data_IF_169938516850
#
_entry.id   IF_169938516850
#
_cell.length_a   1.000
_cell.length_b   1.000
_cell.length_c   1.000
_cell.angle_alpha   90.00
_cell.angle_beta   90.00
_cell.angle_gamma   90.00
#
_symmetry.space_group_name_H-M   'P 1'
#
loop_
_entity.id
_entity.type
_entity.pdbx_description
1 polymer ?
#
# COMPACT_ATOMS: atom_id res chain seq x y z
N UNK A 1 -2.54 10.02 -39.01
CA UNK A 1 -1.62 8.61 -38.46
C UNK A 1 -0.74 8.64 -37.46
N UNK A 2 0.37 9.60 -37.24
CA UNK A 2 1.24 9.05 -36.07
C UNK A 2 0.51 8.17 -34.63
N UNK A 3 -0.63 9.07 -34.56
CA UNK A 3 -1.17 8.37 -33.24
C UNK A 3 -1.64 7.09 -33.24
N UNK A 4 -1.60 6.42 -33.94
CA UNK A 4 -2.24 5.32 -34.43
C UNK A 4 -0.97 4.13 -34.29
N UNK A 5 0.20 4.53 -34.74
CA UNK A 5 1.35 4.41 -34.47
C UNK A 5 2.13 4.06 -33.03
N UNK A 6 1.74 5.29 -32.39
CA UNK A 6 1.96 5.58 -30.95
C UNK A 6 1.26 4.39 -29.80
N UNK A 7 0.05 4.44 -29.85
CA UNK A 7 -0.95 2.99 -29.75
C UNK A 7 -0.90 1.83 -30.11
N UNK A 8 -0.61 1.80 -31.21
CA UNK A 8 0.43 0.17 -31.90
C UNK A 8 1.27 -0.37 -30.69
N UNK A 9 2.63 0.56 -30.96
CA UNK A 9 3.79 0.52 -29.89
C UNK A 9 3.16 0.31 -28.28
N UNK A 10 2.56 1.39 -27.91
CA UNK A 10 2.24 0.79 -26.55
C UNK A 10 1.03 -0.56 -25.97
N UNK A 11 0.44 -0.98 -26.99
CA UNK A 11 -0.22 -2.19 -26.97
C UNK A 11 0.57 -3.58 -27.34
N UNK A 12 1.71 -3.58 -28.14
CA UNK A 12 2.75 -4.58 -28.34
C UNK A 12 3.72 -4.60 -27.20
N UNK A 13 4.11 -3.68 -26.31
CA UNK A 13 4.37 -3.21 -25.33
C UNK A 13 3.98 -3.97 -24.12
N UNK A 14 2.81 -3.63 -23.88
CA UNK A 14 2.27 -4.20 -23.14
C UNK A 14 1.31 -5.53 -22.98
N UNK A 15 1.25 -5.85 -24.97
CA UNK A 15 1.46 -7.87 -24.82
C UNK A 15 2.40 -8.10 -24.47
N UNK A 16 4.07 -8.10 -24.99
CA UNK A 16 4.86 -8.21 -24.39
C UNK A 16 5.32 -8.68 -23.07
N UNK A 17 5.01 -7.47 -22.73
CA UNK A 17 4.95 -7.32 -20.49
C UNK A 17 4.14 -8.48 -20.25
N UNK A 18 2.98 -8.42 -20.89
CA UNK A 18 1.90 -9.51 -20.10
C UNK A 18 2.05 -11.04 -20.61
N UNK A 19 2.61 -11.63 -21.68
CA UNK A 19 3.25 -12.28 -21.67
C UNK A 19 4.44 -12.81 -21.09
N UNK A 20 5.21 -12.20 -20.66
CA UNK A 20 6.30 -12.10 -19.65
C UNK A 20 6.13 -11.96 -18.28
N UNK A 21 4.83 -11.86 -18.18
CA UNK A 21 4.16 -12.09 -16.49
C UNK A 21 3.94 -13.37 -16.56
N UNK A 22 3.65 -14.32 -17.46
CA UNK A 22 3.30 -15.92 -17.02
C UNK A 22 4.30 -16.70 -17.19
N UNK A 23 5.77 -16.27 -17.22
CA UNK A 23 6.65 -16.91 -17.50
C UNK A 23 7.41 -17.94 -16.35
N UNK A 24 8.01 -18.69 -16.05
CA UNK A 24 8.51 -19.71 -15.03
C UNK A 24 9.15 -18.59 -14.19
N UNK A 25 9.72 -18.81 -12.92
CA UNK A 25 10.67 -18.99 -11.62
C UNK A 25 11.97 -19.27 -12.33
N UNK A 26 12.74 -18.56 -11.75
CA UNK A 26 14.13 -19.20 -12.15
C UNK A 26 15.23 -19.41 -10.61
N UNK A 27 15.60 -20.18 -10.92
CA UNK A 27 16.00 -21.32 -9.20
C UNK A 27 17.39 -20.34 -9.61
N UNK A 28 17.75 -19.37 -8.10
CA UNK A 28 19.00 -18.57 -8.45
C UNK A 28 19.94 -19.12 -7.34
N UNK A 29 19.91 -20.18 -6.48
CA UNK A 29 20.49 -20.31 -5.16
C UNK A 29 19.68 -21.85 -4.99
N UNK A 30 20.47 -22.63 -4.36
CA UNK A 30 19.77 -23.64 -4.04
C UNK A 30 20.86 -24.69 -3.44
N UNK A 31 20.40 -25.10 -1.82
CA UNK A 31 21.11 -25.55 -0.79
C UNK A 31 20.46 -26.46 0.16
N UNK A 32 20.89 -27.87 0.51
CA UNK A 32 20.82 -28.67 1.68
C UNK A 32 21.42 -27.52 2.59
N UNK A 33 21.27 -28.03 4.14
CA UNK A 33 21.52 -27.90 5.07
C UNK A 33 23.43 -28.31 5.45
N UNK A 34 23.65 -29.31 4.80
CA UNK A 34 25.11 -29.60 5.07
C UNK A 34 25.71 -28.84 4.08
N UNK A 35 25.67 -27.78 3.01
CA UNK A 35 26.21 -27.04 2.22
C UNK A 35 26.28 -26.14 2.64
N UNK A 36 25.91 -25.21 4.15
CA UNK A 36 25.96 -23.93 4.54
C UNK A 36 27.18 -23.83 5.84
N UNK A 37 27.47 -22.94 5.59
CA UNK A 37 29.02 -22.42 6.34
C UNK A 37 29.04 -22.44 8.20
N UNK A 38 29.33 -22.80 9.03
CA UNK A 38 28.69 -21.92 10.07
C UNK A 38 29.64 -20.96 10.53
N UNK A 39 29.33 -19.63 11.52
CA UNK A 39 30.50 -19.10 11.78
C UNK A 39 30.29 -18.95 13.21
N UNK A 40 31.72 -19.12 13.45
CA UNK A 40 32.17 -19.81 15.07
C UNK A 40 32.19 -18.13 15.61
N UNK A 41 32.04 -17.42 15.35
CA UNK A 41 31.81 -16.07 16.71
C UNK A 41 30.28 -15.97 16.75
N UNK A 42 29.37 -16.29 16.01
CA UNK A 42 27.86 -16.18 16.18
C UNK A 42 26.86 -16.93 15.79
N UNK A 43 27.90 -18.14 16.34
CA UNK A 43 26.78 -19.53 16.05
C UNK A 43 26.16 -19.60 14.58
N UNK A 44 25.39 -18.33 13.96
CA UNK A 44 25.11 -18.38 12.73
C UNK A 44 25.60 -19.39 11.40
N UNK A 45 24.36 -19.36 10.60
CA UNK A 45 24.72 -20.70 9.46
C UNK A 45 24.40 -19.43 8.19
N UNK A 46 25.29 -19.93 7.39
CA UNK A 46 25.47 -18.43 6.29
C UNK A 46 25.69 -19.50 5.06
N UNK A 47 25.00 -18.83 4.10
CA UNK A 47 25.32 -20.10 2.73
C UNK A 47 26.74 -18.66 1.68
N UNK A 48 26.69 -19.91 0.67
CA UNK A 48 27.93 -19.06 -0.04
C UNK A 48 27.46 -18.22 -0.52
N UNK A 49 27.96 -16.99 -1.20
CA UNK A 49 27.72 -15.64 -2.28
C UNK A 49 27.27 -16.13 -3.21
N UNK A 50 25.69 -15.27 -3.69
CA UNK A 50 25.14 -15.39 -4.89
C UNK A 50 24.93 -13.77 -5.12
N UNK A 51 25.13 -13.64 -6.87
CA UNK A 51 24.63 -12.21 -7.34
C UNK A 51 22.67 -12.20 -7.37
N UNK A 52 22.68 -10.80 -7.06
CA UNK A 52 21.02 -10.53 -7.29
C UNK A 52 20.31 -9.49 -8.24
N UNK A 53 20.41 -9.78 -9.12
CA UNK A 53 19.45 -8.87 -10.12
C UNK A 53 18.09 -8.45 -9.34
N UNK A 54 17.68 -6.91 -9.36
CA UNK A 54 16.52 -6.13 -9.41
C UNK A 54 15.27 -7.19 -9.57
N UNK A 55 14.37 -7.33 -8.86
CA UNK A 55 13.06 -8.48 -9.08
C UNK A 55 12.72 -8.93 -7.91
N UNK A 56 11.68 -9.76 -7.81
CA UNK A 56 10.88 -10.05 -6.50
C UNK A 56 11.74 -11.51 -6.47
N UNK A 57 12.22 -11.78 -5.28
CA UNK A 57 12.61 -13.30 -4.51
C UNK A 57 12.01 -14.05 -3.56
N UNK A 58 11.89 -14.91 -3.61
CA UNK A 58 11.44 -16.19 -2.64
C UNK A 58 12.37 -17.05 -2.37
N UNK A 59 12.06 -17.10 -0.65
CA UNK A 59 13.02 -18.26 -0.22
C UNK A 59 12.11 -19.26 -0.01
N UNK A 60 12.45 -20.26 -0.53
CA UNK A 60 11.16 -21.35 0.16
C UNK A 60 12.65 -22.33 0.98
N UNK A 61 11.38 -22.35 2.09
CA UNK A 61 11.89 -24.02 2.93
C UNK A 61 11.08 -24.67 2.95
N UNK A 62 11.81 -26.18 2.17
CA UNK A 62 11.40 -27.31 3.06
C UNK A 62 11.63 -28.25 3.72
N UNK A 63 11.38 -28.39 4.88
CA UNK A 63 11.65 -29.19 5.92
C UNK A 63 11.02 -30.75 6.18
N UNK A 64 11.84 -32.14 6.66
CA UNK A 64 11.44 -33.54 6.53
C UNK A 64 11.40 -33.30 8.22
N UNK A 65 10.25 -32.85 8.65
CA UNK A 65 9.85 -33.25 10.13
C UNK A 65 10.56 -34.87 10.67
N UNK A 66 9.50 -35.95 9.78
CA UNK A 66 9.85 -36.73 10.31
C UNK A 66 11.69 -37.52 10.45
N UNK A 67 12.40 -36.60 9.66
CA UNK A 67 14.01 -36.93 10.17
C UNK A 67 14.30 -35.23 10.62
N UNK A 68 13.99 -34.89 11.49
CA UNK A 68 14.51 -33.66 12.66
C UNK A 68 13.70 -32.45 12.14
N UNK A 69 12.95 -32.00 10.60
CA UNK A 69 12.98 -30.79 10.24
C UNK A 69 13.91 -29.96 10.83
N UNK A 70 13.03 -28.75 11.23
CA UNK A 70 14.03 -27.47 11.22
C UNK A 70 14.50 -27.47 12.67
N UNK A 71 14.63 -28.46 13.34
CA UNK A 71 15.23 -28.73 14.49
C UNK A 71 14.44 -27.57 15.81
N UNK A 72 14.60 -26.87 16.60
CA UNK A 72 13.63 -25.68 17.85
C UNK A 72 13.27 -24.84 16.65
N UNK A 73 13.51 -24.51 16.00
CA UNK A 73 12.85 -23.11 15.01
C UNK A 73 14.44 -22.52 14.43
N UNK A 74 13.79 -21.52 13.61
CA UNK A 74 15.03 -20.98 13.26
C UNK A 74 14.64 -19.64 12.43
N UNK A 75 15.45 -18.54 12.43
CA UNK A 75 15.32 -17.12 11.74
C UNK A 75 16.19 -17.70 10.45
N UNK A 76 15.39 -16.77 9.52
CA UNK A 76 16.18 -16.99 8.18
C UNK A 76 15.99 -14.97 7.78
N UNK A 77 17.20 -14.59 7.08
CA UNK A 77 16.89 -13.66 6.70
C UNK A 77 18.14 -13.63 5.20
N UNK A 78 17.91 -12.80 4.29
CA UNK A 78 18.71 -12.40 3.08
C UNK A 78 19.53 -11.31 3.68
N UNK A 79 21.08 -11.04 3.28
CA UNK A 79 21.47 -10.32 4.14
C UNK A 79 22.78 -10.21 2.85
N UNK A 80 23.51 -8.66 2.71
CA UNK A 80 24.56 -8.52 2.24
C UNK A 80 25.22 -7.54 3.02
N UNK A 81 26.33 -7.51 1.89
CA UNK A 81 27.50 -6.23 2.81
C UNK A 81 26.57 -4.80 2.99
N UNK A 82 27.30 -4.10 4.45
CA UNK A 82 26.69 -3.01 4.86
C UNK A 82 25.98 -1.62 3.85
N UNK A 83 27.40 -1.60 3.14
CA UNK A 83 26.51 -0.68 1.66
C UNK A 83 25.88 -0.53 0.95
N UNK A 84 25.08 -1.98 0.83
CA UNK A 84 24.21 -2.57 -0.06
C UNK A 84 22.46 -2.81 0.91
N UNK A 85 22.64 -1.87 2.13
CA UNK A 85 21.65 -2.77 2.99
C UNK A 85 20.32 -2.16 2.47
N UNK A 86 19.96 -0.61 1.75
CA UNK A 86 19.04 -0.19 1.35
C UNK A 86 18.56 -1.18 -0.38
N UNK A 87 19.18 -1.72 -0.22
CA UNK A 87 18.97 -2.75 -1.89
C UNK A 87 17.89 -3.71 -1.93
N UNK A 88 18.42 -4.71 -0.53
CA UNK A 88 17.27 -5.68 -0.27
C UNK A 88 16.47 -5.42 1.00
N UNK A 89 15.08 -5.69 0.55
CA UNK A 89 13.81 -5.15 1.13
C UNK A 89 13.04 -6.56 1.55
N UNK A 90 13.41 -6.97 3.43
CA UNK A 90 12.02 -7.95 3.56
C UNK A 90 12.65 -8.61 4.77
N UNK A 91 11.86 -8.78 5.51
CA UNK A 91 12.06 -9.20 7.03
C UNK A 91 12.34 -10.30 7.36
N UNK A 92 13.30 -10.28 8.60
CA UNK A 92 13.87 -11.69 9.34
C UNK A 92 12.04 -12.68 9.00
N UNK A 93 12.36 -13.78 8.79
CA UNK A 93 11.60 -14.35 9.03
C UNK A 93 11.95 -15.60 10.31
N UNK A 94 10.99 -15.99 11.37
CA UNK A 94 11.06 -17.30 12.31
C UNK A 94 10.21 -17.67 11.73
N UNK A 95 11.14 -19.03 11.91
CA UNK A 95 10.21 -20.45 11.50
C UNK A 95 10.10 -21.45 12.90
N UNK A 96 9.20 -21.57 13.01
CA UNK A 96 8.96 -22.79 14.21
C UNK A 96 9.26 -23.91 13.84
N UNK A 97 9.36 -24.86 14.85
CA UNK A 97 10.00 -26.25 14.57
C UNK A 97 8.89 -27.46 13.69
N UNK A 98 7.65 -26.78 13.41
CA UNK A 98 6.83 -27.65 13.44
C UNK A 98 6.49 -27.03 11.64
N UNK A 99 7.38 -26.37 10.89
CA UNK A 99 7.29 -25.61 9.85
C UNK A 99 7.78 -26.49 8.49
N UNK A 100 6.53 -27.27 7.81
CA UNK A 100 7.42 -28.32 6.73
C UNK A 100 7.19 -27.33 5.18
N UNK A 101 6.73 -26.64 5.05
CA UNK A 101 6.87 -25.48 4.33
C UNK A 101 6.61 -23.88 4.54
N UNK A 102 7.31 -23.60 4.26
CA UNK A 102 7.17 -21.83 4.24
C UNK A 102 7.63 -20.96 3.04
N UNK A 103 7.11 -19.74 2.39
CA UNK A 103 7.36 -18.83 1.26
C UNK A 103 8.06 -17.67 1.71
N UNK A 104 9.24 -17.02 1.99
CA UNK A 104 9.40 -15.69 2.67
C UNK A 104 9.81 -15.12 0.90
N UNK A 105 9.13 -13.89 1.08
CA UNK A 105 9.37 -12.95 -0.24
C UNK A 105 10.21 -11.83 0.23
N UNK A 106 11.24 -11.55 -0.89
CA UNK A 106 12.41 -10.46 -0.76
C UNK A 106 11.94 -9.45 -2.32
N UNK A 107 12.43 -8.29 -1.57
CA UNK A 107 12.14 -7.32 -2.63
C UNK A 107 13.66 -6.68 -3.03
N UNK A 108 14.74 -6.93 -4.28
CA UNK A 108 15.55 -6.12 -4.77
C UNK A 108 15.40 -5.18 -5.41
N UNK A 109 15.61 -4.39 -4.81
CA UNK A 109 15.66 -2.48 -5.91
C UNK A 109 16.82 -2.59 -6.49
N UNK A 110 18.43 -2.89 -6.20
CA UNK A 110 19.19 -2.99 -6.69
C UNK A 110 20.15 -4.02 -7.42
N UNK A 111 21.19 -3.85 -8.11
CA UNK A 111 21.89 -4.92 -8.11
C UNK A 111 23.10 -5.44 -6.83
N UNK A 112 22.66 -6.72 -6.59
CA UNK A 112 23.83 -6.98 -5.64
C UNK A 112 24.85 -8.41 -5.45
N UNK A 113 25.80 -7.88 -5.60
CA UNK A 113 26.63 -8.72 -6.24
C UNK A 113 27.11 -9.59 -4.93
N UNK A 114 27.03 -9.56 -3.95
CA UNK A 114 27.22 -10.66 -3.19
C UNK A 114 26.00 -10.55 -1.86
N UNK A 115 25.31 -11.47 -2.13
CA UNK A 115 23.97 -11.65 -1.05
C UNK A 115 24.38 -12.80 -0.48
N UNK A 116 23.69 -13.12 0.56
CA UNK A 116 23.83 -14.70 1.57
C UNK A 116 22.70 -14.63 2.57
N UNK A 117 22.61 -15.95 2.23
CA UNK A 117 21.59 -16.21 3.47
C UNK A 117 21.92 -16.67 4.83
N UNK A 118 21.28 -15.98 5.59
CA UNK A 118 21.56 -15.74 7.01
C UNK A 118 20.83 -16.57 8.02
N UNK A 119 21.40 -17.50 8.95
CA UNK A 119 20.18 -18.46 9.01
C UNK A 119 20.77 -18.43 10.87
N UNK A 120 20.22 -17.86 11.92
CA UNK A 120 20.00 -17.78 13.27
C UNK A 120 19.12 -19.10 13.67
N UNK A 121 19.65 -20.30 14.45
CA UNK A 121 18.94 -21.56 14.80
C UNK A 121 18.49 -20.89 16.18
N UNK A 122 17.58 -21.02 16.86
CA UNK A 122 17.09 -21.09 18.42
C UNK A 122 17.53 -21.86 19.17
N UNK A 123 18.60 -23.12 18.89
CA UNK A 123 18.94 -24.33 19.96
C UNK A 123 20.17 -24.99 18.93
N UNK A 124 21.60 -24.88 19.43
CA UNK A 124 22.17 -26.01 19.22
C UNK A 124 21.86 -27.48 19.45
N UNK A 125 21.85 -28.30 18.39
CA UNK A 125 21.79 -29.52 18.85
C UNK A 125 20.86 -30.54 18.76
N UNK A 126 19.93 -30.38 17.70
CA UNK A 126 18.98 -31.14 16.63
C UNK A 126 19.24 -31.55 15.50
N UNK A 127 18.63 -32.86 15.11
CA UNK A 127 18.50 -33.51 13.84
C UNK A 127 17.99 -32.40 12.92
N UNK A 128 18.37 -32.15 12.05
CA UNK A 128 18.03 -30.92 11.21
C UNK A 128 18.07 -31.95 9.71
N UNK A 129 16.90 -31.65 8.77
CA UNK A 129 16.88 -31.84 7.50
C UNK A 129 16.02 -30.56 6.79
N UNK A 130 16.40 -29.94 5.90
CA UNK A 130 15.83 -29.23 5.26
C UNK A 130 16.50 -28.21 4.09
N UNK A 131 15.40 -28.42 2.86
CA UNK A 131 16.22 -27.46 2.11
C UNK A 131 16.30 -26.25 1.58
N UNK A 132 16.95 -24.95 1.36
CA UNK A 132 16.71 -24.05 0.78
C UNK A 132 16.29 -23.50 -0.62
N UNK A 133 15.72 -22.95 -1.31
CA UNK A 133 15.94 -22.69 -2.55
C UNK A 133 15.48 -21.36 -2.62
N UNK A 134 16.53 -20.41 -2.96
CA UNK A 134 15.99 -18.52 -3.74
C UNK A 134 15.80 -18.68 -5.07
N UNK A 135 14.43 -18.63 -5.36
CA UNK A 135 13.52 -18.19 -6.68
C UNK A 135 13.89 -17.30 -6.85
N UNK A 136 13.97 -16.57 -8.27
CA UNK A 136 13.39 -14.99 -9.02
C UNK A 136 11.73 -15.40 -9.30
N UNK A 137 10.73 -15.03 -8.80
CA UNK A 137 9.52 -14.78 -9.36
C UNK A 137 9.29 -13.93 -10.07
N UNK A 138 8.46 -13.92 -11.18
CA UNK A 138 7.43 -13.34 -11.97
C UNK A 138 6.77 -11.75 -11.58
N UNK A 139 6.46 -12.41 -10.22
CA UNK A 139 6.00 -10.64 -9.62
C UNK A 139 6.62 -10.11 -10.01
N UNK A 140 8.06 -9.92 -9.99
CA UNK A 140 8.59 -8.19 -10.67
C UNK A 140 8.23 -7.95 -12.10
N UNK A 141 8.20 -8.92 -12.89
CA UNK A 141 7.44 -8.70 -14.18
C UNK A 141 6.07 -8.05 -13.93
N UNK A 142 5.37 -9.01 -13.48
CA UNK A 142 3.83 -7.87 -13.10
C UNK A 142 3.53 -6.71 -12.72
N UNK A 143 4.70 -6.95 -11.79
CA UNK A 143 4.76 -5.38 -10.97
C UNK A 143 5.19 -4.26 -12.27
N UNK A 144 6.34 -4.46 -12.70
CA UNK A 144 6.34 -4.13 -14.17
C UNK A 144 5.45 -3.59 -15.13
N UNK A 145 5.03 -4.45 -16.00
CA UNK A 145 3.59 -4.47 -15.99
C UNK A 145 2.39 -3.49 -16.19
N UNK A 146 1.94 -3.59 -14.39
CA UNK A 146 1.53 -2.69 -13.90
C UNK A 146 1.52 -1.48 -13.80
N UNK A 147 2.55 -0.68 -14.21
CA UNK A 147 3.51 0.26 -13.94
C UNK A 147 3.12 0.93 -15.07
N UNK A 148 3.79 -0.07 -16.01
CA UNK A 148 3.98 0.46 -17.86
C UNK A 148 3.17 0.82 -17.82
N UNK A 149 1.70 0.12 -17.80
CA UNK A 149 0.09 0.19 -17.91
C UNK A 149 -0.13 1.48 -17.23
N UNK A 150 0.08 2.03 -16.19
CA UNK A 150 -0.89 2.80 -15.06
C UNK A 150 -0.28 4.49 -16.10
N UNK A 151 0.85 4.06 -16.82
CA UNK A 151 1.83 5.31 -16.80
C UNK A 151 1.38 5.47 -18.48
N UNK A 152 1.13 4.67 -19.19
CA UNK A 152 0.80 5.23 -20.72
C UNK A 152 -1.15 5.08 -20.19
N UNK A 153 -1.57 4.67 -19.23
CA UNK A 153 -3.25 5.00 -19.31
C UNK A 153 -3.10 6.78 -18.58
N UNK A 154 -1.79 7.15 -17.54
CA UNK A 154 -1.66 8.93 -17.31
C UNK A 154 -1.19 9.46 -18.53
N UNK A 155 -0.63 9.24 -19.36
CA UNK A 155 0.12 9.88 -20.85
C UNK A 155 -1.30 9.71 -21.65
N UNK A 156 -1.95 8.85 -21.95
CA UNK A 156 -3.12 8.83 -22.84
C UNK A 156 -4.09 9.85 -22.39
N UNK A 157 -4.42 9.51 -20.79
CA UNK A 157 -5.33 10.63 -20.01
C UNK A 157 -5.02 12.15 -20.30
N UNK A 158 -3.94 12.60 -20.12
CA UNK A 158 -3.05 13.97 -19.95
C UNK A 158 -3.32 14.28 -21.63
N UNK A 159 -2.96 13.37 -22.90
CA UNK A 159 -3.35 13.57 -24.31
C UNK A 159 -4.36 13.97 -24.50
N UNK A 160 -5.95 13.09 -23.88
CA UNK A 160 -7.66 13.04 -24.42
C UNK A 160 -7.32 14.56 -23.80
N UNK A 161 -7.20 14.92 -22.75
CA UNK A 161 -7.50 16.07 -22.23
C UNK A 161 -7.16 17.21 -22.67
N UNK A 162 -6.08 17.19 -23.14
CA UNK A 162 -5.01 18.67 -23.82
C UNK A 162 -6.22 18.52 -24.74
N UNK A 163 -6.11 17.71 -25.94
CA UNK A 163 -6.87 17.13 -27.21
C UNK A 163 -8.32 18.10 -26.77
N UNK A 164 -9.19 17.74 -25.80
CA UNK A 164 -10.64 17.96 -24.82
C UNK A 164 -10.34 19.63 -25.12
N UNK A 165 -9.13 19.99 -24.28
CA UNK A 165 -9.11 21.51 -24.08
C UNK A 165 -9.14 22.41 -25.46
N UNK A 166 -8.04 21.98 -26.35
CA UNK A 166 -7.96 22.45 -27.59
C UNK A 166 -8.64 22.58 -28.47
N UNK A 167 -9.59 21.54 -28.38
CA UNK A 167 -11.28 21.42 -29.08
C UNK A 167 -12.06 22.41 -28.51
N UNK A 168 -11.90 23.32 -27.62
CA UNK A 168 -13.21 23.84 -26.38
C UNK A 168 -14.08 23.49 -26.06
N UNK A 169 -14.14 21.57 -26.53
CA UNK A 169 -15.40 20.96 -25.28
C UNK A 169 -14.89 20.63 -23.77
N UNK A 170 -14.90 21.23 -23.04
CA UNK A 170 -14.59 21.68 -21.85
C UNK A 170 -14.68 22.86 -21.49
N UNK A 171 -15.58 23.57 -20.78
CA UNK A 171 -15.72 25.18 -20.29
C UNK A 171 -14.36 25.09 -19.56
N UNK A 172 -13.95 26.66 -19.28
CA UNK A 172 -12.35 26.80 -18.71
C UNK A 172 -12.72 26.49 -17.08
N UNK A 173 -13.90 26.75 -16.34
CA UNK A 173 -14.18 26.39 -15.16
C UNK A 173 -13.91 24.90 -14.90
N UNK A 174 -14.27 24.19 -15.60
CA UNK A 174 -14.51 22.57 -15.88
C UNK A 174 -12.73 21.67 -16.02
N UNK A 175 -12.10 22.69 -16.56
CA UNK A 175 -10.52 22.72 -16.45
C UNK A 175 -9.89 22.83 -14.91
N UNK A 176 -10.19 23.66 -14.98
CA UNK A 176 -9.45 24.37 -13.58
C UNK A 176 -10.11 23.37 -12.53
N UNK A 177 -11.63 23.11 -11.90
CA UNK A 177 -11.88 21.99 -11.19
C UNK A 177 -11.35 20.38 -11.37
N UNK A 178 -11.38 20.16 -12.63
CA UNK A 178 -10.52 18.84 -12.67
C UNK A 178 -8.59 19.07 -12.23
N UNK A 179 -8.13 20.30 -12.73
CA UNK A 179 -6.92 20.35 -12.24
C UNK A 179 -6.89 20.73 -10.43
N UNK A 180 -7.40 21.23 -9.83
CA UNK A 180 -7.97 21.33 -8.12
C UNK A 180 -7.92 20.12 -8.06
N UNK A 181 -9.04 19.29 -8.33
CA UNK A 181 -9.18 17.83 -7.56
C UNK A 181 -7.92 17.12 -7.65
N UNK A 182 -7.23 17.02 -9.05
CA UNK A 182 -5.53 16.74 -9.11
C UNK A 182 -4.38 16.73 -8.04
N UNK A 183 -4.99 18.20 -8.07
CA UNK A 183 -3.91 18.86 -6.83
C UNK A 183 -4.35 18.72 -5.25
N UNK A 184 -5.53 18.48 -4.92
CA UNK A 184 -6.07 18.66 -3.51
C UNK A 184 -5.14 16.62 -3.39
N UNK A 185 -6.20 16.05 -4.18
CA UNK A 185 -5.36 14.45 -3.86
C UNK A 185 -3.71 14.77 -4.07
N UNK A 186 -3.26 15.17 -4.94
CA UNK A 186 -1.79 15.24 -4.68
C UNK A 186 -1.22 15.34 -3.35
N UNK A 187 -1.84 16.10 -3.01
CA UNK A 187 -1.58 16.84 -1.48
C UNK A 187 -1.91 15.90 -0.62
N UNK A 188 -2.99 15.14 -0.26
CA UNK A 188 -3.32 14.05 0.36
C UNK A 188 -2.53 13.15 0.15
N UNK A 189 -1.62 12.53 -0.92
CA UNK A 189 -1.13 11.59 -0.98
C UNK A 189 0.69 12.14 -0.47
N UNK A 190 0.86 12.90 -0.04
CA UNK A 190 2.40 13.47 0.42
C UNK A 190 2.67 12.72 1.46
N UNK A 191 2.11 12.44 2.58
CA UNK A 191 2.70 11.69 3.53
C UNK A 191 2.16 9.88 3.10
N UNK A 192 2.38 9.57 1.84
CA UNK A 192 2.27 8.03 1.36
C UNK A 192 3.79 8.01 0.60
N UNK A 193 4.37 9.50 0.34
CA UNK A 193 5.70 9.40 -0.38
C UNK A 193 6.93 8.97 0.19
N UNK A 194 6.76 9.12 1.41
CA UNK A 194 7.75 8.26 2.62
C UNK A 194 8.03 7.03 2.72
N UNK A 195 9.06 6.30 2.78
CA UNK A 195 10.00 5.30 2.93
C UNK A 195 8.82 4.36 3.75
N UNK A 196 8.79 4.40 4.93
CA UNK A 196 8.30 4.03 5.95
C UNK A 196 6.71 4.08 6.16
N UNK A 197 6.13 3.37 6.43
CA UNK A 197 4.53 3.11 6.79
C UNK A 197 4.33 3.51 8.41
N UNK A 198 3.74 4.39 9.15
CA UNK A 198 3.34 4.78 10.51
C UNK A 198 2.84 4.03 10.70
N UNK A 199 2.59 2.74 11.88
CA UNK A 199 2.07 1.56 11.94
C UNK A 199 0.66 2.07 13.55
N UNK A 200 -0.31 1.70 12.89
CA UNK A 200 -1.19 1.65 14.37
C UNK A 200 -1.53 0.48 14.42
N UNK A 201 -1.98 0.39 15.68
CA UNK A 201 -2.93 -0.81 15.97
C UNK A 201 -4.13 -1.50 14.80
N UNK A 202 -5.00 -0.49 14.23
CA UNK A 202 -5.72 -0.59 13.42
C UNK A 202 -4.88 -1.28 11.90
N UNK A 203 -3.47 -0.17 11.00
CA UNK A 203 -3.26 -0.79 10.39
C UNK A 203 -2.59 -2.45 10.13
N UNK A 204 -1.81 -2.53 11.55
CA UNK A 204 -1.29 -4.32 11.49
C UNK A 204 -2.53 -5.67 11.25
N UNK A 205 -3.79 -4.48 11.62
CA UNK A 205 -4.68 -5.33 11.33
C UNK A 205 -5.51 -5.97 10.13
N UNK A 206 -5.58 -4.62 9.73
CA UNK A 206 -5.63 -4.56 8.13
C UNK A 206 -4.59 -5.11 7.08
N UNK A 207 -2.97 -5.25 7.64
CA UNK A 207 -2.53 -5.99 6.89
C UNK A 207 -2.87 -7.55 6.88
N UNK A 208 -2.81 -7.94 8.03
CA UNK A 208 -2.90 -9.20 8.59
C UNK A 208 -4.28 -9.83 8.11
N UNK A 209 -5.54 -8.86 8.07
CA UNK A 209 -6.79 -9.45 7.06
C UNK A 209 -6.72 -9.51 5.58
N UNK A 210 -5.74 -8.45 5.01
CA UNK A 210 -5.31 -8.86 4.04
C UNK A 210 -4.93 -10.15 3.47
N UNK A 211 -4.21 -10.72 4.10
CA UNK A 211 -3.57 -11.98 3.93
C UNK A 211 -4.32 -13.16 4.62
N UNK A 212 -5.02 -12.91 5.05
CA UNK A 212 -6.15 -13.69 5.58
C UNK A 212 -7.08 -14.09 4.40
N UNK A 213 -7.39 -12.59 3.78
CA UNK A 213 -8.39 -12.20 2.08
C UNK A 213 -7.58 -13.13 0.90
N UNK A 214 -6.34 -13.28 0.70
CA UNK A 214 -5.66 -14.23 -0.10
C UNK A 214 -5.35 -15.64 -0.21
N UNK A 215 -5.17 -15.87 1.50
CA UNK A 215 -5.21 -17.22 2.37
C UNK A 215 -7.06 -18.02 1.98
N UNK A 216 -8.04 -17.23 1.47
CA UNK A 216 -9.06 -17.41 1.82
C UNK A 216 -10.01 -17.75 2.46
N UNK A 217 -9.32 -17.46 3.99
CA UNK A 217 -9.89 -17.02 5.29
C UNK A 217 -10.97 -15.92 5.92
N UNK A 218 -12.10 -16.14 5.12
CA UNK A 218 -13.17 -15.01 4.77
C UNK A 218 -13.87 -14.86 5.99
N UNK A 219 -14.07 -16.03 6.58
CA UNK A 219 -14.63 -16.36 8.22
C UNK A 219 -14.10 -14.92 8.87
N UNK A 220 -12.57 -15.00 9.13
CA UNK A 220 -11.81 -13.87 10.18
C UNK A 220 -11.90 -12.44 9.78
N UNK A 221 -12.79 -12.04 8.65
CA UNK A 221 -12.32 -10.51 8.35
C UNK A 221 -13.80 -9.98 8.29
N UNK A 222 -14.00 -8.88 9.05
CA UNK A 222 -15.54 -8.06 9.57
C UNK A 222 -15.80 -7.93 8.10
N UNK A 223 -17.44 -8.33 7.86
CA UNK A 223 -17.62 -7.56 6.23
C UNK A 223 -17.53 -6.36 6.00
N UNK A 224 -17.49 -5.38 6.83
CA UNK A 224 -16.96 -4.17 6.90
C UNK A 224 -15.76 -4.24 5.72
N UNK A 225 -14.79 -4.28 6.31
CA UNK A 225 -13.47 -4.35 6.05
C UNK A 225 -13.10 -4.85 4.78
N UNK A 226 -13.97 -5.75 4.34
CA UNK A 226 -14.24 -5.97 2.85
C UNK A 226 -14.79 -5.24 1.91
N UNK A 227 -15.21 -4.39 1.61
CA UNK A 227 -15.45 -3.01 1.00
C UNK A 227 -14.36 -1.87 0.51
N UNK A 228 -12.72 -2.46 0.92
CA UNK A 228 -11.59 -1.70 0.75
C UNK A 228 -10.34 -2.78 0.66
N UNK A 229 -10.74 -3.62 1.36
CA UNK A 229 -9.42 -4.94 1.43
C UNK A 229 -9.36 -5.97 -0.13
N UNK A 230 -10.51 -5.33 -0.88
CA UNK A 230 -9.63 -6.07 -2.48
C UNK A 230 -8.50 -5.01 -3.19
N UNK A 231 -8.67 -3.73 -2.86
CA UNK A 231 -7.45 -2.70 -3.53
C UNK A 231 -5.96 -3.51 -2.89
N UNK A 232 -5.41 -3.72 -1.67
CA UNK A 232 -4.18 -4.29 -1.33
C UNK A 232 -4.27 -5.69 -1.77
N UNK A 233 -5.33 -6.55 -1.50
CA UNK A 233 -5.32 -8.37 -1.80
C UNK A 233 -5.05 -8.09 -3.40
N UNK A 234 -5.35 -6.96 -4.02
CA UNK A 234 -5.15 -7.53 -5.75
C UNK A 234 -3.95 -6.79 -5.98
N UNK A 235 -3.47 -5.64 -5.82
CA UNK A 235 -1.85 -5.41 -5.27
C UNK A 235 -0.71 -6.75 -4.92
N UNK A 236 -1.53 -7.01 -3.80
CA UNK A 236 -0.64 -8.35 -3.40
C UNK A 236 -0.49 -9.48 -4.45
N UNK A 237 -1.47 -9.90 -4.76
CA UNK A 237 -1.35 -11.26 -6.21
C UNK A 237 -0.71 -10.73 -7.54
N UNK A 238 -0.72 -9.59 -7.86
CA UNK A 238 0.19 -9.20 -8.26
C UNK A 238 1.38 -9.41 -8.11
N UNK A 239 1.96 -8.70 -7.03
CA UNK A 239 3.44 -9.16 -6.02
C UNK A 239 3.62 -7.79 -5.51
N UNK A 240 3.15 -6.97 -5.75
CA UNK A 240 3.71 -5.50 -4.57
C UNK A 240 3.66 -5.99 -3.00
N UNK A 241 4.64 -5.00 -2.99
CA UNK A 241 4.75 -5.46 -1.09
C UNK A 241 3.72 -5.20 -0.28
N UNK A 242 3.53 -5.52 0.63
CA UNK A 242 2.48 -5.38 1.86
C UNK A 242 1.92 -3.89 2.00
N UNK A 243 3.15 -3.35 2.40
CA UNK A 243 3.21 -1.51 2.45
C UNK A 243 2.83 -0.86 1.44
N UNK A 244 3.41 -1.10 0.30
CA UNK A 244 2.89 -0.53 -0.69
C UNK A 244 1.54 -1.10 -1.43
N UNK A 245 1.24 -1.84 -0.97
CA UNK A 245 0.08 -2.37 -1.29
C UNK A 245 -1.19 -1.51 -0.52
N UNK A 246 -0.83 -1.26 0.53
CA UNK A 246 -1.81 -0.32 1.82
C UNK A 246 -1.09 0.96 1.27
N UNK A 247 -0.57 1.47 0.92
CA UNK A 247 0.05 2.70 0.57
C UNK A 247 -1.25 3.06 -0.45
N UNK A 248 -1.57 2.39 -1.79
CA UNK A 248 -2.44 2.37 -2.48
C UNK A 248 -3.55 2.36 -2.66
N UNK A 249 -3.66 2.03 -1.75
CA UNK A 249 -5.47 1.58 -0.64
C UNK A 249 -5.72 2.91 -0.01
N UNK A 250 -4.55 3.65 0.54
CA UNK A 250 -5.03 4.60 1.17
C UNK A 250 -5.02 5.80 -0.18
N UNK A 251 -4.26 5.86 -0.83
CA UNK A 251 -4.43 6.84 -2.18
C UNK A 251 -5.57 7.23 -2.79
N UNK A 252 -6.36 5.57 -2.93
CA UNK A 252 -7.68 5.37 -3.46
C UNK A 252 -8.71 5.62 -2.66
N UNK A 253 -8.71 5.55 -1.66
CA UNK A 253 -10.01 6.20 -0.59
C UNK A 253 -9.63 7.22 -0.65
N UNK A 254 -8.85 7.97 -0.48
CA UNK A 254 -8.79 9.52 -0.57
C UNK A 254 -9.17 10.01 -1.73
N UNK A 255 -8.69 9.67 -2.84
CA UNK A 255 -8.94 10.05 -3.96
C UNK A 255 -10.56 9.91 -4.84
N UNK A 256 -11.15 8.59 -3.96
CA UNK A 256 -12.53 8.02 -3.98
C UNK A 256 -13.80 9.18 -3.32
N UNK A 257 -13.29 9.73 -1.74
CA UNK A 257 -13.55 10.31 -0.59
C UNK A 257 -13.64 11.91 -1.67
N UNK A 258 -12.50 12.47 -2.30
CA UNK A 258 -12.76 13.34 -2.42
C UNK A 258 -13.72 13.79 -4.12
N UNK A 259 -13.32 12.66 -4.51
CA UNK A 259 -14.71 12.60 -6.02
C UNK A 259 -15.91 12.14 -5.14
N UNK A 260 -16.12 11.84 -4.37
CA UNK A 260 -17.59 11.40 -3.48
C UNK A 260 -18.33 12.78 -3.04
N UNK A 261 -17.34 13.50 -2.37
CA UNK A 261 -17.55 15.08 -1.25
C UNK A 261 -17.80 15.77 -2.50
N UNK A 262 -17.42 16.21 -3.95
CA UNK A 262 -17.47 16.76 -4.55
C UNK A 262 -18.78 16.66 -5.62
N UNK A 263 -18.95 15.47 -5.79
CA UNK A 263 -20.37 15.28 -6.62
C UNK A 263 -21.28 15.41 -5.84
N UNK A 264 -21.10 15.45 -4.16
CA UNK A 264 -22.41 15.39 -3.57
C UNK A 264 -22.40 16.86 -3.52
N UNK A 265 -21.45 17.68 -3.16
CA UNK A 265 -21.65 19.15 -3.09
C UNK A 265 -21.95 20.05 -3.99
N UNK A 266 -21.32 19.33 -5.26
CA UNK A 266 -21.85 19.84 -6.60
C UNK A 266 -23.39 19.70 -7.28
N UNK A 267 -23.83 19.12 -6.68
CA UNK A 267 -25.25 18.68 -6.89
C UNK A 267 -26.27 20.10 -6.44
N UNK A 268 -25.50 20.75 -5.15
CA UNK A 268 -25.86 21.78 -3.99
C UNK A 268 -25.71 23.44 -4.39
N UNK A 269 -24.49 22.97 -4.79
CA UNK A 269 -23.55 24.50 -4.44
C UNK A 269 -23.57 25.13 -6.06
N UNK A 270 -23.81 26.75 -5.92
CA UNK A 270 -23.66 27.39 -6.80
C UNK A 270 -22.13 27.52 -7.57
N UNK A 271 -21.55 27.73 -6.53
CA UNK A 271 -20.08 27.78 -6.82
C UNK A 271 -19.32 27.21 -6.52
N UNK A 272 -18.29 26.38 -7.48
CA UNK A 272 -17.17 25.55 -7.92
C UNK A 272 -15.87 25.35 -7.11
N UNK A 273 -15.88 27.07 -6.60
CA UNK A 273 -14.54 26.80 -5.70
C UNK A 273 -15.12 26.79 -4.21
N UNK A 274 -16.18 27.55 -3.54
CA UNK A 274 -16.80 26.79 -2.47
C UNK A 274 -16.74 25.07 -2.32
N UNK A 275 -17.31 24.72 -3.13
CA UNK A 275 -17.64 23.19 -3.10
C UNK A 275 -16.35 22.25 -3.22
N UNK A 276 -15.13 22.84 -4.04
CA UNK A 276 -13.96 22.15 -4.20
C UNK A 276 -13.28 22.44 -3.04
N UNK A 277 -13.25 23.24 -2.20
CA UNK A 277 -12.77 23.77 -0.62
C UNK A 277 -13.28 22.76 0.23
N UNK A 278 -14.53 22.76 0.15
CA UNK A 278 -15.34 21.89 0.78
C UNK A 278 -15.07 20.93 0.99
N UNK A 279 -14.72 20.40 -0.66
CA UNK A 279 -14.45 18.77 -0.18
C UNK A 279 -13.05 18.41 0.07
N UNK A 280 -12.14 19.44 0.09
CA UNK A 280 -10.94 19.27 0.18
C UNK A 280 -10.69 19.37 1.72
N UNK A 281 -11.09 20.08 2.35
CA UNK A 281 -11.74 20.07 4.15
C UNK A 281 -12.15 18.62 4.52
N UNK A 282 -13.25 18.16 3.44
CA UNK A 282 -13.71 17.24 4.06
C UNK A 282 -12.39 16.04 4.23
N UNK A 283 -11.26 15.78 3.44
CA UNK A 283 -10.70 14.97 3.06
C UNK A 283 -9.32 14.93 4.13
N UNK A 284 -9.22 16.78 4.26
CA UNK A 284 -8.08 17.34 5.21
C UNK A 284 -8.30 17.51 6.33
N UNK A 285 -9.32 17.45 7.08
CA UNK A 285 -9.92 17.95 8.63
C UNK A 285 -9.07 16.72 9.37
N UNK A 286 -8.05 16.83 10.50
CA UNK A 286 -7.51 16.63 11.23
C UNK A 286 -7.81 15.23 11.28
N UNK A 287 -9.09 15.00 11.79
CA UNK A 287 -9.58 13.51 12.32
C UNK A 287 -9.32 12.72 10.61
N UNK A 288 -9.76 12.79 9.64
CA UNK A 288 -9.67 11.94 8.69
C UNK A 288 -8.28 11.85 8.30
N UNK A 289 -7.36 12.78 8.67
CA UNK A 289 -5.86 12.92 8.61
C UNK A 289 -5.18 11.45 9.55
N UNK A 290 -5.83 12.13 10.83
CA UNK A 290 -5.12 10.87 12.00
C UNK A 290 -5.99 9.82 11.63
N UNK A 291 -7.05 9.06 11.63
CA UNK A 291 -7.70 8.33 11.02
C UNK A 291 -7.19 7.58 10.05
N UNK A 292 -7.03 8.22 8.73
CA UNK A 292 -5.90 7.72 8.13
C UNK A 292 -4.36 6.97 7.90
N UNK A 293 -3.75 7.98 7.84
CA UNK A 293 -2.43 7.91 8.31
C UNK A 293 -1.85 7.64 10.00
N UNK A 294 -2.54 7.55 10.86
CA UNK A 294 -1.86 7.74 11.84
C UNK A 294 -2.47 6.54 12.60
N UNK A 295 -3.61 6.54 12.76
CA UNK A 295 -4.28 4.95 13.03
C UNK A 295 -4.17 3.75 11.94
N UNK A 296 -4.45 4.41 10.89
CA UNK A 296 -4.33 3.39 10.01
C UNK A 296 -5.40 2.63 9.53
N UNK A 297 -6.63 3.40 9.47
CA UNK A 297 -7.71 2.63 10.31
C UNK A 297 -8.47 2.84 8.81
N UNK A 298 -8.87 2.37 7.93
CA UNK A 298 -9.52 3.22 6.71
C UNK A 298 -11.30 2.92 6.73
N UNK A 299 -11.76 2.13 7.66
CA UNK A 299 -12.99 2.07 7.76
C UNK A 299 -13.23 2.97 8.67
N UNK A 300 -12.37 3.72 9.97
CA UNK A 300 -13.10 4.83 10.46
C UNK A 300 -13.24 6.01 9.49
N UNK A 301 -11.85 5.99 8.92
CA UNK A 301 -11.91 7.22 7.80
C UNK A 301 -13.30 7.30 6.53
N UNK A 302 -13.37 6.27 5.84
CA UNK A 302 -14.69 6.06 5.53
C UNK A 302 -15.70 6.96 6.16
N UNK A 303 -16.31 6.16 7.38
CA UNK A 303 -17.20 6.61 8.28
C UNK A 303 -17.23 8.30 8.52
N UNK A 304 -15.77 8.65 8.74
CA UNK A 304 -15.56 10.20 8.95
C UNK A 304 -15.76 10.85 7.82
N UNK A 305 -16.08 10.34 6.02
CA UNK A 305 -15.96 11.06 5.12
C UNK A 305 -17.13 11.21 5.12
N UNK A 306 -17.96 10.07 5.25
CA UNK A 306 -19.52 9.83 4.82
C UNK A 306 -20.63 10.59 6.00
N UNK A 307 -20.26 10.54 7.47
CA UNK A 307 -20.32 11.79 8.42
C UNK A 307 -20.28 12.94 8.32
N UNK A 308 -19.19 13.63 7.51
CA UNK A 308 -19.30 14.84 6.98
C UNK A 308 -20.10 15.17 5.52
N UNK A 309 -19.56 14.26 4.54
CA UNK A 309 -20.81 14.32 3.52
C UNK A 309 -22.33 14.92 4.01
N UNK A 310 -22.74 13.96 4.68
CA UNK A 310 -24.06 13.62 5.50
C UNK A 310 -24.57 15.09 6.38
N UNK A 311 -23.52 15.27 7.02
CA UNK A 311 -23.49 16.92 8.08
C UNK A 311 -23.70 17.82 6.68
N UNK A 312 -22.79 18.11 5.52
CA UNK A 312 -22.98 18.79 4.94
C UNK A 312 -23.69 19.24 4.13
N UNK A 313 -24.54 17.87 3.63
CA UNK A 313 -26.22 17.63 3.11
C UNK A 313 -26.86 18.56 3.99
N UNK A 314 -27.04 18.15 5.32
CA UNK A 314 -27.75 18.56 6.50
C UNK A 314 -28.13 20.73 6.49
N UNK A 315 -26.68 20.56 6.76
CA UNK A 315 -26.65 22.33 6.36
C UNK A 315 -27.16 22.45 5.40
N UNK A 316 -26.84 22.62 4.26
CA UNK A 316 -27.27 22.37 3.24
C UNK A 316 -28.67 23.14 2.77
N UNK A 317 -29.13 22.16 3.25
CA UNK A 317 -31.02 21.76 3.02
C UNK A 317 -31.40 22.71 4.32
N UNK A 318 -30.78 22.91 5.31
CA UNK A 318 -31.45 23.97 6.13
C UNK A 318 -31.26 25.11 6.01
N UNK A 319 -30.07 25.63 5.05
CA UNK A 319 -29.29 27.30 4.54
C UNK A 319 -30.33 27.53 3.40
N UNK A 320 -30.86 26.50 2.38
CA UNK A 320 -31.84 26.56 1.16
C UNK A 320 -33.26 26.90 1.92
N UNK A 321 -33.70 26.18 3.04
CA UNK A 321 -35.08 26.31 3.66
C UNK A 321 -35.04 27.86 4.25
N UNK A 322 -34.65 28.28 4.39
CA UNK A 322 -33.88 29.99 5.07
C UNK A 322 -33.89 31.06 4.16
N UNK A 323 -33.38 30.32 2.87
CA UNK A 323 -33.19 31.53 2.10
C UNK A 323 -34.40 32.65 1.16
N UNK A 324 -35.51 32.69 2.47
CA UNK A 324 -36.84 33.09 2.27
C UNK A 324 -36.84 34.52 3.17
N UNK A 325 -35.84 34.89 4.04
CA UNK A 325 -35.90 35.58 5.20
C UNK A 325 -34.31 36.47 5.31
N UNK A 326 -33.02 35.97 5.40
CA UNK A 326 -32.01 36.64 5.12
C UNK A 326 -30.64 36.05 4.41
N UNK A 327 -29.66 37.06 4.00
CA UNK A 327 -28.33 36.13 3.47
C UNK A 327 -27.54 36.17 4.08
N UNK A 328 -27.45 34.63 4.59
CA UNK A 328 -26.43 33.96 5.96
C UNK A 328 -25.41 34.09 4.60
N UNK A 329 -23.93 34.67 5.60
CA UNK A 329 -22.71 34.86 4.62
C UNK A 329 -22.07 33.34 4.70
N UNK A 330 -20.98 32.86 3.36
CA UNK A 330 -20.85 31.78 2.84
C UNK A 330 -19.78 31.90 4.41
N UNK A 331 -18.95 32.45 4.72
CA UNK A 331 -17.72 32.52 5.94
C UNK A 331 -18.57 32.45 7.38
N UNK A 332 -19.80 32.52 7.60
CA UNK A 332 -20.07 31.71 8.94
C UNK A 332 -20.66 30.39 8.80
N UNK A 333 -20.97 29.45 7.59
CA UNK A 333 -21.02 28.25 7.49
C UNK A 333 -19.56 27.39 7.32
N UNK A 334 -18.81 28.87 6.87
CA UNK A 334 -17.23 27.83 7.16
C UNK A 334 -16.43 28.21 8.56
N UNK A 335 -16.55 29.06 9.28
CA UNK A 335 -16.55 29.17 10.48
C UNK A 335 -16.66 27.94 11.08
N UNK A 336 -18.47 27.64 10.86
CA UNK A 336 -19.09 26.92 11.68
C UNK A 336 -18.57 25.01 11.45
N UNK A 337 -18.15 24.80 10.00
CA UNK A 337 -17.72 23.67 10.01
C UNK A 337 -16.16 23.54 9.81
N UNK A 338 -15.46 24.50 10.35
CA UNK A 338 -14.28 24.70 10.95
C UNK A 338 -14.06 24.89 12.33
N UNK A 339 -14.71 25.30 12.97
CA UNK A 339 -15.10 25.14 14.62
C UNK A 339 -15.16 23.65 15.14
N UNK A 340 -16.13 23.02 14.58
CA UNK A 340 -16.33 21.42 14.34
C UNK A 340 -15.59 20.63 14.16
N UNK A 341 -14.75 21.31 13.14
CA UNK A 341 -13.62 20.37 12.95
C UNK A 341 -12.50 20.52 14.00
N UNK A 342 -12.46 22.04 14.14
CA UNK A 342 -11.00 21.71 15.32
C UNK A 342 -11.93 21.38 16.74
N UNK A 343 -13.02 21.54 16.99
CA UNK A 343 -13.31 20.78 18.02
C UNK A 343 -13.20 19.19 18.14
N UNK A 344 -13.68 18.60 16.67
CA UNK A 344 -12.91 17.27 16.95
C UNK A 344 -11.09 17.41 17.10
N UNK A 345 -10.65 17.84 16.21
CA UNK A 345 -9.22 17.95 17.02
C UNK A 345 -8.71 18.12 18.26
N UNK A 346 -9.54 18.79 18.97
CA UNK A 346 -9.02 19.43 20.38
C UNK A 346 -9.81 18.34 21.31
N UNK A 347 -10.94 17.48 21.15
CA UNK A 347 -11.13 16.54 22.42
C UNK A 347 -10.51 15.31 21.67
N UNK A 348 -9.84 14.99 20.65
CA UNK A 348 -8.82 14.18 20.60
C UNK A 348 -7.45 14.17 20.74
N UNK A 349 -6.83 15.55 21.36
CA UNK A 349 -5.34 15.69 21.87
C UNK A 349 -5.98 15.70 23.03
N UNK A 350 -6.66 15.34 23.51
CA UNK A 350 -7.11 14.71 24.82
C UNK A 350 -6.89 13.43 25.22
N UNK A 351 -7.26 12.64 23.84
CA UNK A 351 -6.79 10.88 23.92
C UNK A 351 -5.67 10.73 23.46
N UNK A 352 -5.35 11.46 22.80
CA UNK A 352 -3.93 11.48 22.07
C UNK A 352 -2.54 11.34 22.82
N UNK A 353 -2.89 11.74 23.90
CA UNK A 353 -2.16 11.12 25.74
C UNK A 353 -1.89 9.61 25.71
N UNK A 354 -3.03 9.30 25.26
CA UNK A 354 -3.07 7.63 25.41
C UNK A 354 -2.70 6.60 24.39
N UNK A 355 -2.55 6.65 23.10
CA UNK A 355 -2.29 6.22 21.96
C UNK A 355 -0.67 6.06 21.64
N UNK A 356 -0.59 4.90 22.38
CA UNK A 356 1.00 4.39 21.70
C UNK A 356 1.21 4.71 20.21
N UNK A 357 2.19 4.76 19.32
CA UNK A 357 2.86 5.19 18.12
C UNK A 357 4.06 4.16 18.54
N UNK A 358 3.32 2.91 17.95
CA UNK A 358 3.97 1.55 18.37
C UNK A 358 5.39 1.40 17.93
N UNK A 359 5.53 1.56 16.37
CA UNK A 359 7.08 1.34 15.37
C UNK A 359 6.75 2.11 14.43
N UNK A 360 8.13 1.93 13.94
CA UNK A 360 8.42 2.59 12.48
C UNK A 360 9.26 1.76 12.09
N UNK A 361 8.65 1.20 10.74
CA UNK A 361 9.11 0.31 9.37
C UNK A 361 9.19 0.81 8.06
N UNK A 362 10.58 0.30 8.51
CA UNK A 362 10.99 0.64 6.86
C UNK A 362 11.55 -0.96 5.88
N UNK A 363 10.73 -1.96 6.73
CA UNK A 363 11.13 -3.04 5.70
C UNK A 363 9.23 -4.00 6.12
N UNK A 364 9.07 -5.25 5.57
CA UNK A 364 7.63 -5.85 4.83
C UNK A 364 7.23 -6.21 6.87
N UNK A 365 6.24 -5.66 7.05
CA UNK A 365 5.60 -5.98 8.26
C UNK A 365 5.18 -7.09 8.34
N UNK A 366 5.75 -7.82 8.90
CA UNK A 366 4.26 -9.17 9.47
C UNK A 366 5.00 -10.36 8.10
N UNK A 367 6.32 -11.47 8.52
CA UNK A 367 5.92 -12.83 7.32
C UNK A 367 5.85 -13.97 9.03
N UNK A 368 5.76 -13.13 9.86
CA UNK A 368 5.47 -14.51 11.32
C UNK A 368 4.49 -14.19 11.65
N UNK A 369 3.70 -15.29 11.92
CA UNK A 369 2.33 -15.58 12.38
C UNK A 369 2.12 -15.05 13.47
N UNK A 370 2.20 -14.33 14.12
CA UNK A 370 2.12 -13.75 15.80
C UNK A 370 1.40 -12.58 15.72
#
# INVERSE_FOLDING_TARGET
MKKKWILLAEGLLLAVLFVLSFGGSDIVFEADHQQLYRVEETGGIVSKDFALNPGVYRIIVESDIANGGIGSGMEISLEAEETTFRAIRGNRATLPADTEHKRITYYVADTVDAAHLQIQPFSEGGNVSYELKVEKTTAGRRILFVIVLVLFACLDGIAIFRRKVLCKEVSGQKKWINCAMVGIWMIACIPLLVDYLVLGTDSVQCLRETEYMLQGEWGRIPAAHLLYLWIPAGMRWIGFPVATSYKIMIAFLSGAALALLYFLFSKWGKDARLVLAAAAFGIWNPLAVKTLYVMGNPGKFVACVLGYAVLGSVVWILLQKRKSQNKISPWIVFAVLLILVLQVVYYENTIILQSDVQYWYNEEPFMTGE
#
